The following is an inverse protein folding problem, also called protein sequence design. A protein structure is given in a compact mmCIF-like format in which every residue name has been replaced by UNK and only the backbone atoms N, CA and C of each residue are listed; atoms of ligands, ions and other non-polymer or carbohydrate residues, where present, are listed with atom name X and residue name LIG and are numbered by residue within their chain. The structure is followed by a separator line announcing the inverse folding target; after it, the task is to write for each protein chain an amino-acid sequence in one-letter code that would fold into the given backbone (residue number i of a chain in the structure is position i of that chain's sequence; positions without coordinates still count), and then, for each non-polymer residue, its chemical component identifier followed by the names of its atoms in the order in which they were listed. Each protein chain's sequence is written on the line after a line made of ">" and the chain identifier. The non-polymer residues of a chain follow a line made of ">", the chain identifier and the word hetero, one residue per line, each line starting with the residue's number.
data_IF_223606672352
#
_entry.id   IF_223606672352
#
_cell.length_a   1.000
_cell.length_b   1.000
_cell.length_c   1.000
_cell.angle_alpha   90.00
_cell.angle_beta   90.00
_cell.angle_gamma   90.00
#
_symmetry.space_group_name_H-M   'P 1'
#
loop_
_entity.id
_entity.type
_entity.pdbx_description
1 polymer ?
#
# COMPACT_ATOMS: atom_id res chain seq x y z
N UNK A 1 27.55 -4.34 17.93
CA UNK A 1 26.35 -4.28 17.05
C UNK A 1 25.51 -3.98 17.86
N UNK A 2 24.86 -2.13 17.59
CA UNK A 2 23.70 -1.77 18.26
C UNK A 2 22.62 -2.35 17.92
N UNK A 3 21.81 -2.82 18.59
CA UNK A 3 20.51 -3.77 18.66
C UNK A 3 19.66 -2.35 18.46
N UNK A 4 19.19 -2.13 17.22
CA UNK A 4 18.03 -1.44 16.83
C UNK A 4 16.99 -1.91 17.91
N UNK A 5 16.39 -1.24 18.59
CA UNK A 5 14.99 -1.78 18.86
C UNK A 5 13.85 -1.65 17.85
N UNK A 6 13.13 -2.53 18.34
CA UNK A 6 11.48 -3.26 17.75
C UNK A 6 10.82 -1.69 17.99
N UNK A 7 10.23 -1.02 16.66
CA UNK A 7 9.43 0.19 16.96
C UNK A 7 8.10 -0.25 16.68
N UNK A 8 7.55 -0.08 17.55
CA UNK A 8 6.10 -0.61 18.16
C UNK A 8 4.73 1.14 17.61
N UNK A 9 4.02 0.49 16.55
CA UNK A 9 2.78 1.36 16.49
C UNK A 9 1.76 0.80 17.21
N UNK A 10 1.45 2.04 18.41
CA UNK A 10 0.46 1.94 19.23
C UNK A 10 -0.61 2.99 18.43
N UNK A 11 -1.63 2.09 17.94
CA UNK A 11 -3.01 2.68 18.00
C UNK A 11 -3.73 4.09 18.16
N UNK A 12 -3.61 4.13 19.72
CA UNK A 12 -3.67 5.10 20.39
C UNK A 12 -2.87 6.36 20.64
N UNK A 13 -1.76 6.44 19.79
CA UNK A 13 -0.51 7.11 20.07
C UNK A 13 -0.57 8.01 18.37
N UNK A 14 -1.66 7.60 17.41
CA UNK A 14 -1.71 8.17 16.12
C UNK A 14 -2.35 9.71 16.57
N UNK A 15 -1.96 10.54 15.35
CA UNK A 15 -3.15 11.87 15.70
C UNK A 15 -4.22 11.43 14.90
N UNK A 16 -5.67 11.50 15.71
CA UNK A 16 -7.27 11.24 15.19
C UNK A 16 -7.51 11.93 14.84
N UNK A 17 -7.72 13.89 15.26
CA UNK A 17 -8.95 14.18 14.61
C UNK A 17 -9.32 14.11 13.08
N UNK A 18 -10.29 14.83 13.29
CA UNK A 18 -11.20 15.20 12.27
C UNK A 18 -10.16 15.80 10.88
N UNK A 19 -9.58 16.87 12.09
CA UNK A 19 -8.29 17.96 11.43
C UNK A 19 -7.76 17.89 11.90
N UNK A 20 -6.22 18.24 11.15
CA UNK A 20 -5.11 17.94 12.05
C UNK A 20 -4.03 19.08 11.11
N UNK A 21 -2.72 19.68 11.52
CA UNK A 21 -1.57 20.56 11.20
C UNK A 21 -0.71 20.27 11.59
N UNK A 22 0.12 19.89 10.61
CA UNK A 22 1.87 19.55 11.31
C UNK A 22 2.55 21.16 11.06
N UNK A 23 2.38 21.85 11.98
CA UNK A 23 3.10 22.71 11.89
C UNK A 23 4.90 22.61 12.12
N UNK A 24 5.02 21.35 12.76
CA UNK A 24 6.21 21.20 12.62
C UNK A 24 6.97 20.48 11.23
N UNK A 25 5.92 20.50 10.77
CA UNK A 25 6.48 19.51 9.27
C UNK A 25 7.67 20.57 8.29
N UNK A 26 7.82 20.17 6.95
CA UNK A 26 9.06 20.45 6.29
C UNK A 26 8.18 22.23 5.16
N UNK A 27 7.03 22.00 5.34
CA UNK A 27 6.17 22.56 4.33
C UNK A 27 5.86 24.52 5.39
N UNK A 28 5.45 24.21 6.25
CA UNK A 28 5.12 24.77 7.51
C UNK A 28 6.64 25.59 8.18
N UNK A 29 7.92 24.81 7.84
CA UNK A 29 9.25 25.20 8.78
C UNK A 29 10.40 25.66 7.88
N UNK A 30 9.64 25.62 6.41
CA UNK A 30 10.37 26.59 4.96
C UNK A 30 9.68 27.80 4.58
N UNK A 31 8.23 27.87 4.83
CA UNK A 31 7.75 28.74 4.96
C UNK A 31 6.49 29.42 5.77
N UNK A 32 6.60 30.22 7.02
CA UNK A 32 5.88 30.24 8.08
C UNK A 32 4.56 30.72 7.92
N UNK A 33 4.49 31.26 6.77
CA UNK A 33 3.24 32.07 6.13
C UNK A 33 2.36 31.80 5.32
N UNK A 34 3.25 30.35 4.66
CA UNK A 34 1.45 29.58 4.02
C UNK A 34 0.60 28.73 5.25
N UNK A 35 -0.44 28.75 4.45
CA UNK A 35 -1.48 28.03 4.79
C UNK A 35 -1.64 26.85 4.08
N UNK A 36 -2.49 25.64 4.19
CA UNK A 36 -2.95 24.51 3.95
C UNK A 36 -4.05 25.18 2.81
N UNK A 37 -3.72 24.55 1.52
CA UNK A 37 -5.40 25.23 0.95
C UNK A 37 -6.77 24.98 1.20
N UNK A 38 -7.89 25.59 1.22
CA UNK A 38 -9.16 24.71 1.92
C UNK A 38 -9.80 24.35 1.03
N UNK A 39 -10.88 23.38 1.51
CA UNK A 39 -11.18 22.26 0.97
C UNK A 39 -11.93 22.76 -0.33
N UNK A 40 -12.57 24.04 -0.06
CA UNK A 40 -13.28 24.65 -1.13
C UNK A 40 -12.30 25.36 -2.42
N UNK A 41 -11.06 26.00 -2.22
CA UNK A 41 -9.83 25.85 -2.78
C UNK A 41 -9.99 25.00 -3.81
N UNK A 42 -9.59 23.55 -3.08
CA UNK A 42 -9.49 22.30 -3.78
C UNK A 42 -10.49 21.78 -4.84
N UNK A 43 -11.80 21.95 -4.34
CA UNK A 43 -13.19 21.66 -4.96
C UNK A 43 -12.97 22.41 -6.48
N UNK A 44 -13.15 24.00 -5.73
CA UNK A 44 -12.98 24.71 -7.57
C UNK A 44 -11.83 24.17 -8.29
N UNK A 45 -10.42 24.37 -7.31
CA UNK A 45 -9.43 24.11 -8.52
C UNK A 45 -9.87 22.41 -9.50
N UNK A 46 -10.39 21.66 -8.88
CA UNK A 46 -11.12 20.27 -9.76
C UNK A 46 -11.58 20.99 -10.91
N UNK A 47 -12.86 21.51 -10.40
CA UNK A 47 -14.09 21.71 -10.86
C UNK A 47 -14.17 22.67 -11.89
N UNK A 48 -12.60 23.30 -12.44
CA UNK A 48 -12.15 24.12 -13.53
C UNK A 48 -11.45 23.40 -14.15
N UNK A 49 -11.44 21.83 -14.10
CA UNK A 49 -10.69 21.21 -14.86
C UNK A 49 -11.60 19.99 -15.35
N UNK A 50 -12.41 19.87 -14.80
CA UNK A 50 -13.42 18.60 -15.12
C UNK A 50 -14.55 18.77 -15.88
N UNK A 51 -14.93 18.47 -16.78
CA UNK A 51 -16.93 18.40 -17.05
C UNK A 51 -17.47 17.59 -15.85
N UNK A 52 -17.11 16.07 -15.36
CA UNK A 52 -17.49 15.33 -14.44
C UNK A 52 -17.53 15.79 -12.97
N UNK A 53 -17.93 16.04 -12.16
CA UNK A 53 -17.98 16.59 -10.68
C UNK A 53 -18.05 15.36 -9.67
N UNK A 54 -18.80 14.01 -10.28
CA UNK A 54 -19.03 13.36 -9.51
C UNK A 54 -18.16 12.17 -9.19
N UNK A 55 -16.92 12.64 -8.73
CA UNK A 55 -15.92 10.88 -8.83
C UNK A 55 -15.87 10.83 -7.21
N UNK A 56 -15.38 9.49 -6.71
CA UNK A 56 -15.74 9.15 -4.96
C UNK A 56 -13.91 9.19 -5.07
N UNK A 57 -13.13 9.56 -5.92
CA UNK A 57 -11.67 9.41 -5.67
C UNK A 57 -11.18 10.41 -6.67
N UNK A 58 -11.31 11.50 -6.92
CA UNK A 58 -10.85 12.11 -8.05
C UNK A 58 -9.33 12.12 -7.74
N UNK A 59 -8.91 12.60 -8.99
CA UNK A 59 -7.37 12.83 -8.98
C UNK A 59 -6.94 14.04 -8.33
N UNK A 60 -5.78 13.38 -7.53
CA UNK A 60 -5.05 14.47 -7.22
C UNK A 60 -4.86 16.26 -7.09
N UNK A 61 -4.74 17.04 -6.26
CA UNK A 61 -4.61 18.50 -7.22
C UNK A 61 -3.32 18.58 -6.72
N UNK A 62 -2.33 19.61 -7.28
CA UNK A 62 -1.12 19.53 -7.27
C UNK A 62 -0.72 21.25 -7.42
N UNK A 63 0.03 21.31 -6.47
CA UNK A 63 0.49 23.04 -6.47
C UNK A 63 2.20 22.92 -6.14
N UNK A 64 2.82 23.23 -7.40
CA UNK A 64 4.44 22.83 -8.08
C UNK A 64 5.05 23.64 -6.89
N UNK A 65 4.82 25.11 -6.91
CA UNK A 65 5.36 26.08 -6.42
C UNK A 65 5.13 26.17 -4.98
N UNK A 66 4.45 24.96 -4.11
CA UNK A 66 4.66 24.94 -2.93
C UNK A 66 4.86 23.37 -2.27
N UNK A 67 5.76 22.77 -3.13
CA UNK A 67 5.98 21.07 -3.01
C UNK A 67 4.78 20.13 -2.52
N UNK A 68 3.63 20.68 -2.88
CA UNK A 68 2.34 20.29 -2.30
C UNK A 68 1.36 19.19 -3.11
N UNK A 69 0.99 18.07 -3.03
CA UNK A 69 0.02 17.67 -3.01
C UNK A 69 -1.56 17.19 -2.70
N UNK A 70 -2.80 17.25 -3.14
CA UNK A 70 -3.89 17.18 -2.04
C UNK A 70 -4.48 16.22 -2.91
N UNK A 71 -4.38 15.00 -1.94
CA UNK A 71 -5.38 14.15 -1.87
C UNK A 71 -6.83 13.35 -1.77
N UNK A 72 -7.58 13.76 -2.02
CA UNK A 72 -9.29 13.84 -1.36
C UNK A 72 -10.09 13.01 -2.05
N UNK A 73 -11.09 13.37 -1.45
CA UNK A 73 -12.68 12.40 -1.65
C UNK A 73 -13.45 11.63 -0.31
N UNK A 74 -14.33 10.97 -0.60
CA UNK A 74 -15.32 10.05 0.26
C UNK A 74 -14.25 9.02 0.24
N UNK A 75 -13.71 8.80 -0.60
CA UNK A 75 -13.00 7.23 -0.37
C UNK A 75 -11.52 7.29 0.43
N UNK A 76 -11.65 8.17 0.38
CA UNK A 76 -10.23 8.90 1.50
C UNK A 76 -10.29 8.79 2.36
N UNK A 77 -8.94 8.03 3.53
CA UNK A 77 -8.93 7.18 4.71
C UNK A 77 -8.15 8.18 5.15
N UNK A 78 -7.93 8.85 6.50
CA UNK A 78 -7.11 9.36 7.34
C UNK A 78 -6.28 8.36 8.33
N UNK A 79 -6.36 6.93 8.11
CA UNK A 79 -5.26 5.90 7.95
C UNK A 79 -3.90 6.25 6.74
N UNK A 80 -4.21 6.77 6.05
CA UNK A 80 -2.94 6.64 5.35
C UNK A 80 -2.41 7.95 5.53
N UNK A 81 -2.54 9.38 6.36
CA UNK A 81 -2.04 10.26 6.71
C UNK A 81 -1.56 9.76 8.11
N UNK A 82 -1.88 8.95 8.70
CA UNK A 82 -1.61 8.48 10.05
C UNK A 82 -0.14 7.84 9.33
N UNK A 83 -0.29 6.35 8.95
CA UNK A 83 0.85 6.24 7.93
C UNK A 83 1.78 6.77 7.88
N UNK A 84 1.95 8.07 6.77
CA UNK A 84 2.91 8.94 6.36
C UNK A 84 3.36 9.80 7.81
N UNK A 85 2.59 9.80 8.62
CA UNK A 85 2.63 10.67 9.60
C UNK A 85 3.81 9.59 10.57
N UNK A 86 3.17 8.60 10.74
CA UNK A 86 4.14 7.58 11.67
C UNK A 86 5.47 7.36 10.73
N UNK A 87 5.45 7.13 9.87
CA UNK A 87 7.01 6.30 9.13
C UNK A 87 7.70 7.46 8.92
N UNK A 88 7.54 8.80 8.34
CA UNK A 88 7.93 9.91 8.26
C UNK A 88 9.32 10.05 9.94
N UNK A 89 8.39 10.06 10.52
CA UNK A 89 8.64 10.58 12.53
C UNK A 89 9.46 9.30 12.65
N UNK A 90 9.14 8.04 12.34
CA UNK A 90 10.02 6.75 13.30
C UNK A 90 10.62 5.55 12.02
N UNK A 91 10.26 6.19 10.66
CA UNK A 91 11.72 5.92 10.01
C UNK A 91 12.19 6.72 8.71
N UNK A 92 11.76 7.60 9.34
CA UNK A 92 12.41 8.79 7.57
C UNK A 92 13.83 8.91 7.54
N UNK A 93 15.03 8.02 8.03
CA UNK A 93 16.08 7.65 7.92
C UNK A 93 16.02 6.76 7.34
N UNK A 94 15.34 5.57 6.69
CA UNK A 94 15.57 4.55 6.30
C UNK A 94 14.43 4.39 5.16
N UNK A 95 13.24 4.97 5.38
CA UNK A 95 12.46 4.87 4.66
C UNK A 95 11.76 6.18 3.87
N UNK A 96 12.35 6.77 2.43
CA UNK A 96 11.52 7.78 2.23
C UNK A 96 10.42 7.53 1.61
N UNK A 97 9.22 8.46 2.70
CA UNK A 97 8.02 9.10 2.36
C UNK A 97 7.79 9.83 1.75
N UNK A 98 6.35 10.80 1.15
CA UNK A 98 5.64 11.77 1.27
C UNK A 98 5.76 11.70 2.61
N UNK A 99 6.22 13.49 3.08
CA UNK A 99 5.65 14.05 4.07
C UNK A 99 4.16 13.97 4.33
N UNK A 100 3.63 14.11 4.93
CA UNK A 100 2.06 14.27 5.73
C UNK A 100 1.93 16.03 6.25
N UNK A 101 1.16 17.31 5.60
CA UNK A 101 1.09 18.34 6.30
C UNK A 101 0.37 18.47 7.13
N UNK A 102 -1.02 17.79 6.72
CA UNK A 102 -1.77 17.90 7.62
C UNK A 102 -3.06 16.96 6.89
N UNK A 103 -4.02 17.20 7.37
CA UNK A 103 -5.91 16.58 6.91
C UNK A 103 -6.31 17.31 7.41
N UNK A 104 -7.95 16.99 7.02
CA UNK A 104 -8.78 17.74 7.18
C UNK A 104 -10.58 17.18 6.68
N UNK A 105 -11.50 16.94 7.12
CA UNK A 105 -12.69 16.44 6.36
C UNK A 105 -13.99 17.84 6.26
N UNK A 106 -14.44 17.75 5.41
CA UNK A 106 -15.26 18.46 4.86
C UNK A 106 -16.00 18.18 4.15
N UNK A 107 -17.23 18.42 3.79
CA UNK A 107 -18.70 17.79 3.12
C UNK A 107 -18.52 16.10 2.86
N UNK A 108 -17.86 15.38 4.26
CA UNK A 108 -17.73 13.72 3.89
C UNK A 108 -16.79 13.83 2.68
N UNK A 109 -15.99 14.43 2.74
CA UNK A 109 -14.70 14.05 2.01
C UNK A 109 -13.85 14.45 2.90
N UNK A 110 -12.69 13.27 2.84
CA UNK A 110 -11.16 13.49 3.65
C UNK A 110 -10.24 14.00 2.66
N UNK A 111 -9.62 15.19 3.43
CA UNK A 111 -8.63 15.98 2.27
C UNK A 111 -7.17 15.78 2.86
N UNK A 112 -5.84 15.26 2.61
CA UNK A 112 -4.52 15.06 3.23
C UNK A 112 -3.95 15.73 1.92
N UNK A 113 -2.89 16.39 2.82
CA UNK A 113 -1.73 17.50 2.34
C UNK A 113 -0.99 16.61 2.46
N UNK A 114 0.05 16.74 1.24
CA UNK A 114 1.10 16.08 1.57
C UNK A 114 2.20 16.64 0.66
N UNK A 115 3.61 15.86 0.56
CA UNK A 115 5.04 16.25 -0.01
C UNK A 115 4.55 15.85 -1.51
N UNK A 116 4.35 16.85 -2.82
CA UNK A 116 4.78 16.41 -4.05
C UNK A 116 6.48 15.55 -4.18
N UNK A 117 6.15 14.77 -4.16
CA UNK A 117 7.59 14.22 -4.74
C UNK A 117 7.79 14.55 -6.33
N UNK A 118 8.87 15.44 -6.75
CA UNK A 118 9.42 15.46 -7.91
C UNK A 118 10.62 14.48 -7.74
N UNK A 119 10.47 13.29 -9.31
CA UNK A 119 10.85 12.16 -9.73
C UNK A 119 9.74 11.71 -10.73
N UNK A 120 10.37 10.90 -11.01
CA UNK A 120 9.67 9.95 -12.54
C UNK A 120 9.08 8.64 -11.67
N UNK A 121 7.85 7.88 -11.99
CA UNK A 121 7.70 7.12 -11.76
C UNK A 121 8.10 5.51 -12.44
N UNK A 122 8.48 4.51 -11.39
CA UNK A 122 9.50 3.61 -11.81
C UNK A 122 9.09 2.92 -13.50
N UNK A 123 7.82 2.57 -13.23
CA UNK A 123 7.19 2.03 -14.20
C UNK A 123 7.39 3.10 -16.13
N UNK A 124 7.37 4.44 -15.85
CA UNK A 124 7.39 5.03 -16.91
C UNK A 124 8.71 5.01 -17.06
N UNK A 125 9.83 4.91 -16.31
CA UNK A 125 11.41 4.39 -16.82
C UNK A 125 11.88 3.63 -16.76
N UNK A 126 11.07 2.18 -16.61
CA UNK A 126 11.05 0.93 -16.42
C UNK A 126 12.52 0.31 -17.37
N UNK A 127 11.79 0.16 -18.40
CA UNK A 127 12.50 0.04 -19.56
C UNK A 127 13.78 1.04 -20.13
N UNK A 128 13.56 2.20 -19.81
CA UNK A 128 15.20 2.48 -19.92
C UNK A 128 16.51 2.92 -19.43
N UNK A 129 16.14 2.59 -18.11
CA UNK A 129 16.84 2.17 -17.57
C UNK A 129 17.86 0.67 -17.33
N UNK A 130 19.39 0.67 -17.11
CA UNK A 130 19.92 -0.54 -16.82
C UNK A 130 20.46 -1.71 -16.12
N UNK A 131 20.55 -2.61 -16.46
CA UNK A 131 20.19 -3.77 -15.51
C UNK A 131 20.73 -3.27 -13.88
N UNK A 132 22.02 -3.04 -14.26
CA UNK A 132 22.81 -1.95 -12.53
C UNK A 132 22.11 -1.16 -11.85
N UNK A 133 21.28 -0.43 -12.47
CA UNK A 133 20.18 -0.24 -12.31
C UNK A 133 18.96 -0.50 -11.35
N UNK A 134 18.34 -1.62 -11.99
CA UNK A 134 17.50 -2.37 -11.31
C UNK A 134 17.84 -3.01 -10.77
N UNK A 135 19.34 -3.43 -10.11
CA UNK A 135 19.64 -4.41 -9.01
C UNK A 135 19.89 -3.07 -8.37
N UNK A 136 20.10 -1.79 -8.45
CA UNK A 136 20.37 -1.17 -7.20
C UNK A 136 19.42 -0.56 -6.49
N UNK A 137 18.56 -0.64 -7.38
CA UNK A 137 17.02 -0.33 -7.23
C UNK A 137 16.50 -0.86 -6.66
N UNK A 138 16.43 -2.67 -6.51
CA UNK A 138 16.10 -4.05 -5.72
C UNK A 138 16.58 -3.79 -4.63
N UNK A 139 18.25 -3.39 -4.82
CA UNK A 139 18.78 -3.55 -3.06
C UNK A 139 18.25 -2.26 -2.17
N UNK A 140 18.04 -1.27 -2.73
CA UNK A 140 17.13 0.27 -2.07
C UNK A 140 15.98 -0.41 -1.32
N UNK A 141 15.03 -0.86 -2.13
CA UNK A 141 13.54 -1.56 -2.04
C UNK A 141 13.81 -2.27 -0.77
N UNK A 142 14.79 -3.63 -0.78
CA UNK A 142 14.99 -4.26 -0.08
C UNK A 142 15.54 -4.48 1.61
N UNK A 143 16.05 -3.27 1.87
CA UNK A 143 16.29 -2.35 2.73
C UNK A 143 15.23 -1.53 3.39
N UNK A 144 14.40 -1.04 2.59
CA UNK A 144 13.20 -0.13 2.83
C UNK A 144 11.99 -1.21 3.22
N UNK A 145 12.04 -2.28 2.82
CA UNK A 145 10.81 -3.05 3.38
C UNK A 145 11.64 -3.71 4.15
N UNK A 146 12.79 -4.46 4.49
CA UNK A 146 13.42 -4.86 5.91
C UNK A 146 12.71 -3.43 6.97
N UNK A 147 13.46 -2.59 7.03
CA UNK A 147 13.06 -1.34 8.20
C UNK A 147 11.22 -1.41 8.11
N UNK A 148 10.36 -1.73 6.96
CA UNK A 148 9.12 -2.07 7.46
C UNK A 148 8.80 -2.85 8.18
N UNK A 149 9.61 -4.01 8.01
CA UNK A 149 9.37 -5.14 8.64
C UNK A 149 9.42 -4.83 9.97
N UNK A 150 10.68 -4.33 10.88
CA UNK A 150 10.95 -4.19 11.83
C UNK A 150 9.54 -3.33 12.73
N UNK A 151 8.50 -3.21 11.82
CA UNK A 151 7.68 -2.19 12.50
C UNK A 151 7.02 -3.32 13.76
N UNK A 152 6.44 -3.77 14.90
CA UNK A 152 5.95 -4.57 16.21
C UNK A 152 4.59 -3.60 16.58
N UNK A 153 3.69 -4.88 16.54
CA UNK A 153 2.24 -4.29 17.08
C UNK A 153 2.74 -4.77 19.03
N UNK A 154 1.67 -4.10 19.52
CA UNK A 154 1.79 -4.49 21.03
C UNK A 154 1.52 -6.36 21.31
N UNK A 155 2.69 -6.93 21.67
CA UNK A 155 2.19 -8.23 21.74
C UNK A 155 0.56 -8.72 22.39
N UNK A 156 0.12 -7.80 23.33
CA UNK A 156 -1.31 -8.09 23.87
C UNK A 156 -2.23 -7.55 23.12
N UNK A 157 -2.14 -6.75 22.10
CA UNK A 157 -3.57 -6.41 21.31
C UNK A 157 -2.73 -6.50 19.82
N UNK A 158 -2.68 -7.74 19.15
CA UNK A 158 -2.48 -8.12 18.44
C UNK A 158 -3.66 -8.13 17.29
N UNK A 159 -3.69 -7.77 15.89
CA UNK A 159 -4.81 -7.59 14.88
C UNK A 159 -4.02 -7.69 13.28
N UNK A 160 -4.99 -7.82 12.23
CA UNK A 160 -5.08 -7.67 11.00
C UNK A 160 -6.00 -6.54 10.55
N UNK A 161 -5.32 -5.57 9.85
CA UNK A 161 -5.85 -4.43 9.98
C UNK A 161 -5.61 -3.25 9.27
N UNK A 162 -6.09 -2.17 9.31
CA UNK A 162 -5.33 -0.36 9.24
C UNK A 162 -4.29 -0.41 10.04
N UNK A 163 -3.59 0.58 10.07
CA UNK A 163 -2.35 1.24 11.01
C UNK A 163 -3.05 1.64 12.35
N UNK A 164 -4.45 2.25 12.24
CA UNK A 164 -5.22 2.64 13.39
C UNK A 164 -6.23 1.19 13.95
N UNK A 165 -5.91 0.20 13.42
CA UNK A 165 -6.91 -1.04 13.93
C UNK A 165 -8.25 -1.00 13.10
N UNK A 166 -8.41 -0.32 12.41
CA UNK A 166 -9.59 -0.22 11.37
C UNK A 166 -9.76 -1.24 9.95
N UNK A 167 -10.81 -1.75 9.45
CA UNK A 167 -10.60 -2.37 8.23
C UNK A 167 -9.43 -2.03 7.42
N UNK A 168 -9.18 -3.31 6.81
CA UNK A 168 -7.88 -3.54 5.57
C UNK A 168 -8.31 -2.77 4.92
N UNK A 169 -7.75 -1.97 4.16
CA UNK A 169 -7.95 -0.80 3.27
C UNK A 169 -7.53 -1.29 1.69
N UNK A 170 -7.08 -2.83 1.36
CA UNK A 170 -6.47 -3.22 0.08
C UNK A 170 -8.25 -3.30 -1.00
N UNK A 171 -8.04 -2.59 -2.11
CA UNK A 171 -8.98 -2.13 -2.79
C UNK A 171 -9.54 -3.92 -3.23
N UNK A 172 -8.70 -5.01 -3.12
CA UNK A 172 -9.16 -6.05 -3.32
C UNK A 172 -10.50 -6.82 -2.74
N UNK A 173 -10.89 -6.19 -1.38
CA UNK A 173 -11.84 -5.99 -0.52
C UNK A 173 -12.69 -4.83 -0.41
N UNK A 174 -12.38 -3.66 -1.64
CA UNK A 174 -13.56 -2.55 -1.81
C UNK A 174 -14.92 -2.79 -2.33
N UNK A 175 -15.81 -3.53 -2.12
CA UNK A 175 -16.83 -3.80 -2.55
C UNK A 175 -18.22 -2.84 -1.71
N UNK A 176 -19.42 -2.33 -2.05
CA UNK A 176 -19.93 -2.10 -1.10
C UNK A 176 -21.13 -2.95 -0.43
N UNK A 177 -20.57 -4.49 -1.38
CA UNK A 177 -21.72 -5.70 -0.88
C UNK A 177 -20.79 -6.48 0.02
N UNK A 178 -19.51 -6.53 0.49
CA UNK A 178 -18.86 -6.84 1.11
C UNK A 178 -18.81 -6.41 2.63
N UNK A 179 -18.94 -7.08 3.65
CA UNK A 179 -18.72 -7.39 4.89
C UNK A 179 -17.27 -6.35 4.81
N UNK A 180 -17.26 -5.65 6.39
CA UNK A 180 -15.62 -4.59 6.12
C UNK A 180 -14.55 -6.17 6.63
N UNK A 181 -13.18 -5.58 6.16
CA UNK A 181 -12.69 -6.62 6.40
C UNK A 181 -11.87 -6.47 7.56
N UNK A 182 -12.53 -6.73 8.33
CA UNK A 182 -11.79 -6.76 10.08
C UNK A 182 -11.91 -5.45 10.93
N UNK A 183 -11.01 -5.30 11.81
CA UNK A 183 -9.76 -5.80 12.29
C UNK A 183 -9.74 -7.64 12.61
N UNK A 184 -9.41 -8.20 12.38
CA UNK A 184 -8.95 -9.55 12.74
C UNK A 184 -8.04 -10.12 13.81
N UNK A 185 -8.15 -11.06 14.57
CA UNK A 185 -7.31 -11.09 15.56
C UNK A 185 -6.08 -12.05 15.72
N UNK A 186 -6.74 -12.30 14.45
CA UNK A 186 -5.40 -13.72 13.87
C UNK A 186 -5.07 -14.41 12.74
N UNK A 187 -4.19 -14.22 11.74
CA UNK A 187 -4.52 -14.76 10.60
C UNK A 187 -5.10 -15.93 10.38
N UNK A 188 -6.07 -17.15 11.60
CA UNK A 188 -6.87 -17.86 11.34
C UNK A 188 -8.56 -17.18 11.02
N UNK A 189 -8.31 -16.05 11.48
CA UNK A 189 -9.80 -15.65 12.13
C UNK A 189 -10.20 -14.47 10.30
N UNK A 190 -8.55 -14.11 9.79
CA UNK A 190 -8.46 -13.46 8.50
C UNK A 190 -8.78 -14.34 7.35
N UNK A 191 -8.51 -15.96 7.58
CA UNK A 191 -8.45 -16.80 6.60
C UNK A 191 -10.05 -17.40 6.53
N UNK A 192 -10.53 -17.23 7.89
CA UNK A 192 -11.70 -17.89 7.54
C UNK A 192 -12.82 -16.65 7.02
N UNK A 193 -13.18 -15.18 7.67
CA UNK A 193 -13.47 -14.56 7.07
C UNK A 193 -13.22 -14.37 5.30
N UNK A 194 -12.47 -14.68 4.77
CA UNK A 194 -11.89 -14.49 3.65
C UNK A 194 -13.01 -15.60 2.64
N UNK A 195 -12.30 -16.88 3.12
CA UNK A 195 -12.86 -17.71 2.63
C UNK A 195 -14.79 -18.04 2.30
N UNK A 196 -15.47 -17.00 3.29
CA UNK A 196 -16.98 -16.94 3.51
C UNK A 196 -17.16 -15.74 1.84
N UNK A 197 -16.17 -14.82 1.95
CA UNK A 197 -16.80 -13.66 0.87
C UNK A 197 -17.72 -14.40 -0.42
N UNK A 198 -18.44 -13.54 -1.08
CA UNK A 198 -19.10 -14.47 -1.92
C UNK A 198 -18.16 -14.82 -3.37
N UNK A 199 -18.78 -15.64 -4.18
CA UNK A 199 -18.21 -16.12 -5.76
C UNK A 199 -18.63 -15.92 -6.31
N UNK A 200 -18.58 -15.95 -7.68
CA UNK A 200 -19.18 -16.35 -8.83
C UNK A 200 -19.62 -17.86 -8.66
N UNK A 201 -20.82 -17.55 -9.25
CA UNK A 201 -22.56 -18.39 -8.80
C UNK A 201 -22.28 -20.06 -8.80
N UNK A 202 -20.94 -20.39 -9.83
CA UNK A 202 -20.59 -22.03 -10.17
C UNK A 202 -19.70 -22.12 -8.62
N UNK A 203 -19.14 -21.33 -7.68
CA UNK A 203 -18.58 -21.81 -6.75
C UNK A 203 -19.30 -21.90 -5.42
N UNK A 204 -21.04 -21.96 -5.52
CA UNK A 204 -21.67 -21.28 -4.23
C UNK A 204 -21.56 -22.21 -3.11
N UNK A 205 -21.52 -23.94 -4.06
CA UNK A 205 -22.08 -25.28 -3.28
C UNK A 205 -21.17 -25.78 -2.26
N UNK A 206 -20.04 -25.04 -2.45
CA UNK A 206 -18.49 -25.73 -1.08
C UNK A 206 -18.44 -24.76 -0.05
N UNK A 207 -18.94 -25.10 0.58
CA UNK A 207 -18.84 -24.52 2.41
C UNK A 207 -18.34 -25.48 3.28
N UNK A 208 -17.00 -25.27 3.95
CA UNK A 208 -16.72 -24.05 3.44
C UNK A 208 -15.94 -24.11 2.53
N UNK A 209 -14.67 -23.04 1.86
CA UNK A 209 -14.19 -23.05 0.55
C UNK A 209 -13.12 -24.12 1.28
N UNK A 210 -12.79 -25.12 -0.39
CA UNK A 210 -11.81 -26.06 -0.43
C UNK A 210 -10.54 -25.54 -0.10
N UNK A 211 -10.43 -24.34 -0.50
CA UNK A 211 -9.27 -23.52 -0.43
C UNK A 211 -8.47 -23.19 0.99
N UNK A 212 -9.35 -23.35 1.32
CA UNK A 212 -9.28 -22.67 3.23
C UNK A 212 -8.31 -23.62 4.08
N UNK A 213 -7.91 -24.73 3.62
CA UNK A 213 -7.62 -26.25 3.98
C UNK A 213 -6.34 -25.63 3.32
N UNK A 214 -5.85 -24.93 2.66
CA UNK A 214 -4.47 -24.80 1.84
C UNK A 214 -3.79 -23.65 2.57
N UNK A 215 -4.40 -22.81 3.54
CA UNK A 215 -4.02 -21.67 3.99
C UNK A 215 -3.28 -21.90 5.34
N UNK A 216 -1.88 -21.48 5.19
CA UNK A 216 -1.36 -21.62 6.53
C UNK A 216 -1.57 -20.48 7.83
N UNK A 217 -2.44 -20.78 8.33
CA UNK A 217 -2.78 -19.64 9.20
C UNK A 217 -1.61 -19.89 10.79
N UNK A 218 -0.93 -20.07 10.46
CA UNK A 218 0.43 -19.93 11.02
C UNK A 218 1.69 -18.60 10.72
N UNK A 219 1.50 -17.95 10.24
CA UNK A 219 1.47 -16.46 9.31
C UNK A 219 2.26 -15.62 10.80
N UNK A 220 3.39 -14.92 10.13
CA UNK A 220 3.65 -13.45 10.66
C UNK A 220 2.86 -12.96 10.62
N UNK A 221 2.42 -11.36 10.90
CA UNK A 221 1.40 -10.41 11.04
C UNK A 221 2.39 -9.08 10.98
N UNK A 222 2.44 -8.60 9.88
CA UNK A 222 3.51 -7.72 9.56
C UNK A 222 2.76 -6.43 8.57
N UNK A 223 3.55 -4.96 9.20
CA UNK A 223 3.10 -4.05 8.52
C UNK A 223 3.31 -4.01 7.25
N UNK A 224 2.54 -3.70 5.76
CA UNK A 224 2.53 -4.02 5.03
C UNK A 224 2.41 -2.59 4.01
N UNK A 225 2.66 -2.19 2.84
CA UNK A 225 2.69 -1.02 2.04
C UNK A 225 1.03 -1.43 1.41
N UNK A 226 0.96 -2.60 0.88
CA UNK A 226 -0.71 -3.22 0.17
C UNK A 226 -0.34 -2.97 -0.92
N UNK A 227 0.57 -2.09 -1.92
CA UNK A 227 0.44 -1.84 -3.12
C UNK A 227 1.71 -1.60 -3.86
N UNK A 228 3.29 -2.37 -3.91
CA UNK A 228 4.31 -2.38 -4.51
C UNK A 228 4.57 -2.05 -6.06
N UNK A 229 3.35 -1.82 -6.73
CA UNK A 229 3.59 -2.16 -7.91
C UNK A 229 4.78 -0.80 -8.84
N UNK A 230 5.24 -0.40 -9.68
CA UNK A 230 5.85 0.45 -9.94
C UNK A 230 5.49 2.38 -10.06
N UNK A 231 4.28 1.66 -10.43
CA UNK A 231 3.59 3.29 -10.52
C UNK A 231 4.11 3.93 -9.25
N UNK A 232 4.07 3.74 -8.16
CA UNK A 232 4.13 3.66 -6.56
C UNK A 232 5.13 4.22 -6.23
N UNK A 233 6.36 3.93 -7.03
CA UNK A 233 8.00 4.12 -6.83
C UNK A 233 8.53 5.19 -7.74
N UNK A 234 8.86 5.86 -6.73
CA UNK A 234 9.42 7.44 -7.03
C UNK A 234 11.20 7.18 -7.32
N UNK A 235 11.39 7.45 -8.73
CA UNK A 235 12.61 7.75 -8.65
C UNK A 235 13.18 9.38 -8.52
N UNK A 236 13.80 10.03 -7.78
CA UNK A 236 15.00 11.18 -8.16
C UNK A 236 16.46 10.91 -8.09
N UNK A 237 16.59 11.74 -8.85
CA UNK A 237 18.42 11.75 -9.40
C UNK A 237 18.73 13.47 -8.65
N UNK A 238 18.61 13.79 -7.48
CA UNK A 238 19.59 15.00 -6.96
C UNK A 238 20.60 15.45 -7.35
N UNK A 239 20.73 16.26 -8.01
CA UNK A 239 21.57 16.85 -8.52
C UNK A 239 22.78 17.61 -7.69
N UNK A 240 22.87 17.32 -6.08
CA UNK A 240 23.69 17.92 -5.61
C UNK A 240 24.77 17.11 -4.46
N UNK A 241 24.18 15.91 -4.91
CA UNK A 241 25.03 14.57 -4.23
C UNK A 241 25.96 14.01 -5.11
N UNK A 242 27.46 13.75 -4.42
CA UNK A 242 28.70 13.55 -5.17
C UNK A 242 28.61 12.01 -6.16
N UNK A 243 27.31 11.89 -6.35
CA UNK A 243 27.56 10.29 -6.85
C UNK A 243 26.35 10.13 -7.25
N UNK A 244 25.47 10.92 -7.74
CA UNK A 244 24.10 10.64 -8.88
C UNK A 244 22.91 9.38 -8.10
N UNK A 245 23.01 9.81 -7.12
CA UNK A 245 22.79 8.98 -6.05
C UNK A 245 21.30 8.66 -6.50
N UNK A 246 20.37 7.82 -6.78
CA UNK A 246 19.07 7.09 -7.04
C UNK A 246 18.06 7.30 -5.57
N UNK A 247 17.44 8.54 -5.41
CA UNK A 247 16.74 8.78 -4.31
C UNK A 247 15.70 7.76 -4.98
N UNK A 248 14.99 6.83 -3.89
CA UNK A 248 13.34 5.96 -3.95
C UNK A 248 12.63 6.60 -3.16
N UNK A 249 11.32 7.03 -3.36
CA UNK A 249 10.19 7.26 -2.30
C UNK A 249 8.82 6.69 -2.41
N UNK A 250 8.72 5.64 -1.96
CA UNK A 250 7.76 5.10 -2.02
C UNK A 250 6.42 5.49 -1.48
N UNK A 251 5.10 5.84 -2.58
CA UNK A 251 3.91 6.38 -2.51
C UNK A 251 2.65 5.49 -2.23
N UNK A 252 1.54 6.25 -2.79
CA UNK A 252 -0.14 5.62 -2.41
C UNK A 252 -0.28 4.90 -1.43
N UNK A 253 0.10 5.22 0.09
CA UNK A 253 0.55 4.23 0.95
C UNK A 253 -1.11 3.82 1.60
N UNK A 254 -2.48 4.09 0.89
CA UNK A 254 -3.53 3.86 0.98
C UNK A 254 -4.05 2.56 1.91
N UNK A 255 -3.50 1.69 1.21
CA UNK A 255 -3.90 -0.24 1.49
C UNK A 255 -3.24 -0.17 2.29
N UNK A 256 -2.09 0.17 3.28
CA UNK A 256 -1.27 -0.16 4.16
C UNK A 256 -1.79 -0.73 5.60
N UNK A 257 -1.39 -1.07 5.88
CA UNK A 257 -1.69 -2.07 7.13
C UNK A 257 -0.96 -3.25 7.60
N UNK A 258 -1.63 -3.76 8.99
CA UNK A 258 -1.17 -5.27 9.22
C UNK A 258 -1.87 -6.45 8.57
N UNK A 259 -0.62 -6.83 8.24
CA UNK A 259 -1.28 -8.29 7.02
C UNK A 259 -0.68 -9.56 7.45
N UNK A 260 -0.97 -10.68 6.77
CA UNK A 260 -0.27 -11.77 6.57
C UNK A 260 1.05 -11.64 5.76
N UNK A 261 2.35 -11.67 6.22
CA UNK A 261 3.63 -11.25 6.10
C UNK A 261 3.78 -11.95 4.25
N UNK A 262 3.14 -13.21 4.09
CA UNK A 262 2.78 -13.53 2.27
C UNK A 262 1.72 -12.06 1.47
N UNK A 263 1.17 -11.24 2.10
CA UNK A 263 0.14 -10.86 1.33
C UNK A 263 1.12 -9.80 0.26
N UNK A 264 1.92 -8.63 0.91
CA UNK A 264 2.67 -8.25 -0.03
C UNK A 264 3.14 -8.87 -1.03
N UNK A 265 3.96 -9.91 -0.81
CA UNK A 265 4.46 -10.83 -2.01
C UNK A 265 3.43 -10.90 -3.63
N UNK A 266 2.15 -11.22 -2.62
CA UNK A 266 1.13 -11.71 -3.32
C UNK A 266 0.34 -10.84 -4.43
N UNK A 267 0.44 -9.76 -3.82
CA UNK A 267 -0.09 -8.40 -3.82
C UNK A 267 0.53 -7.63 -4.98
N UNK A 268 1.89 -7.61 -4.84
CA UNK A 268 2.95 -7.25 -5.59
C UNK A 268 2.74 -7.73 -6.91
N UNK A 269 2.84 -8.93 -7.20
CA UNK A 269 2.42 -9.69 -8.36
C UNK A 269 1.56 -9.68 -9.00
N UNK A 270 0.39 -9.54 -7.65
CA UNK A 270 -1.07 -9.75 -8.73
C UNK A 270 -1.49 -8.20 -9.24
N UNK A 271 -0.71 -7.23 -9.13
CA UNK A 271 -0.74 -5.76 -9.38
C UNK A 271 -0.06 -5.90 -11.01
N UNK A 272 1.53 -6.79 -10.93
CA UNK A 272 2.68 -6.68 -11.89
C UNK A 272 1.29 -7.41 -13.50
N UNK A 273 2.20 -6.64 -14.28
CA UNK A 273 2.54 -7.17 -15.82
C UNK A 273 2.73 -8.70 -15.69
N UNK A 274 1.77 -9.89 -16.30
CA UNK A 274 1.74 -11.12 -16.44
C UNK A 274 2.93 -11.38 -17.48
N UNK A 275 3.80 -12.03 -16.87
CA UNK A 275 5.17 -12.39 -17.60
C UNK A 275 6.22 -11.40 -17.62
N UNK A 276 5.95 -10.75 -16.98
CA UNK A 276 7.32 -9.05 -16.81
C UNK A 276 8.70 -9.71 -15.95
N UNK A 277 9.57 -8.76 -16.97
CA UNK A 277 10.75 -9.28 -15.85
C UNK A 277 10.41 -8.65 -14.10
N UNK A 278 9.38 -7.56 -13.99
CA UNK A 278 9.18 -6.90 -13.04
C UNK A 278 8.83 -8.33 -11.96
N UNK A 279 8.10 -8.66 -12.49
CA UNK A 279 7.51 -10.00 -11.54
C UNK A 279 7.60 -11.16 -11.66
N UNK A 280 8.73 -11.49 -12.18
CA UNK A 280 9.35 -13.18 -12.16
C UNK A 280 10.80 -12.85 -11.72
N UNK A 281 11.74 -11.52 -12.43
CA UNK A 281 13.16 -11.57 -11.75
C UNK A 281 13.25 -10.02 -10.36
N UNK A 282 12.39 -9.19 -10.88
CA UNK A 282 13.19 -8.12 -9.41
C UNK A 282 12.15 -8.39 -8.35
N UNK A 283 11.37 -8.29 -8.65
CA UNK A 283 9.79 -8.76 -7.35
C UNK A 283 10.60 -9.79 -6.30
N UNK A 284 11.00 -10.83 -6.78
CA UNK A 284 11.47 -11.98 -5.65
C UNK A 284 12.74 -11.39 -5.09
N UNK A 285 13.54 -10.37 -5.28
CA UNK A 285 14.92 -9.73 -5.13
C UNK A 285 14.52 -9.13 -3.59
N UNK A 286 13.21 -8.31 -3.59
CA UNK A 286 13.37 -7.43 -2.05
C UNK A 286 12.17 -7.97 -1.51
N UNK A 287 11.10 -8.94 -2.30
CA UNK A 287 10.18 -9.68 -1.25
C UNK A 287 10.55 -10.80 -1.18
N UNK A 288 9.85 -11.45 0.17
CA UNK A 288 9.71 -12.90 0.12
C UNK A 288 8.26 -13.37 -0.40
N UNK A 289 8.67 -14.03 -1.55
CA UNK A 289 7.35 -14.94 -2.27
C UNK A 289 7.34 -15.78 -1.96
N UNK A 290 8.27 -17.09 -1.36
CA UNK A 290 7.86 -17.87 -0.83
C UNK A 290 6.95 -17.73 0.75
N UNK A 291 5.74 -18.91 0.50
CA UNK A 291 5.50 -19.34 1.90
C UNK A 291 3.93 -19.71 1.97
N UNK A 292 3.83 -19.91 0.55
CA UNK A 292 2.23 -21.27 0.32
C UNK A 292 3.14 -22.41 0.42
N UNK A 293 2.75 -23.64 0.77
CA UNK A 293 2.90 -24.89 1.23
C UNK A 293 3.64 -25.19 0.82
N UNK A 294 5.08 -26.27 0.16
CA UNK A 294 5.72 -27.03 -0.86
C UNK A 294 4.85 -27.59 -2.50
N UNK A 295 3.23 -28.03 -2.18
CA UNK A 295 2.29 -28.55 -3.07
C UNK A 295 1.60 -27.10 -3.84
N UNK A 296 1.83 -26.03 -2.89
CA UNK A 296 1.15 -25.16 -3.79
C UNK A 296 2.13 -24.36 -4.18
N UNK A 297 3.32 -24.57 -3.99
CA UNK A 297 4.42 -23.43 -5.03
C UNK A 297 4.88 -24.37 -6.21
N UNK A 298 4.86 -25.36 -6.54
CA UNK A 298 4.81 -26.74 -7.24
C UNK A 298 3.44 -26.36 -8.58
N UNK A 299 1.97 -26.11 -8.05
CA UNK A 299 1.27 -25.94 -8.77
C UNK A 299 0.86 -24.06 -8.81
N UNK A 300 1.68 -23.35 -8.26
CA UNK A 300 1.81 -21.77 -9.08
C UNK A 300 2.90 -21.99 -10.03
N UNK A 301 2.60 -22.73 -11.20
CA UNK A 301 2.95 -22.45 -12.31
C UNK A 301 1.51 -21.83 -13.23
N UNK A 302 2.23 -20.28 -13.18
CA UNK A 302 0.98 -19.78 -13.49
C UNK A 302 0.41 -19.78 -15.29
N UNK A 303 1.25 -20.50 -15.76
CA UNK A 303 1.51 -20.88 -16.99
C UNK A 303 1.00 -21.96 -17.75
N UNK A 304 0.51 -23.08 -17.07
CA UNK A 304 0.70 -24.58 -17.53
C UNK A 304 -0.72 -24.18 -18.33
N UNK A 305 -1.00 -23.94 -19.78
CA UNK A 305 -2.19 -23.67 -20.29
C UNK A 305 -2.69 -25.47 -21.00
N UNK A 306 -1.93 -26.57 -20.78
CA UNK A 306 -2.58 -28.12 -21.61
C UNK A 306 -3.26 -28.98 -20.63
N UNK A 307 -3.85 -28.77 -20.31
CA UNK A 307 -5.06 -29.87 -19.46
C UNK A 307 -6.67 -29.50 -19.74
N UNK A 308 -7.59 -30.37 -20.46
CA UNK A 308 -8.73 -30.40 -20.77
C UNK A 308 -9.39 -30.87 -20.02
N UNK A 309 -9.74 -29.93 -18.68
CA UNK A 309 -10.69 -30.31 -17.65
C UNK A 309 -10.96 -29.56 -16.51
N UNK A 310 -9.74 -28.84 -15.74
CA UNK A 310 -9.57 -27.90 -15.13
C UNK A 310 -8.01 -26.84 -14.90
N UNK A 311 -8.69 -25.61 -15.34
CA UNK A 311 -7.22 -24.65 -15.33
C UNK A 311 -7.60 -24.18 -14.23
N UNK A 312 -6.24 -24.20 -14.04
CA UNK A 312 -5.30 -22.55 -12.60
C UNK A 312 -6.41 -21.13 -13.15
N UNK A 313 -6.51 -20.60 -11.83
CA UNK A 313 -6.58 -19.13 -11.90
C UNK A 313 -6.65 -18.30 -10.38
N UNK A 314 -7.49 -17.46 -9.80
CA UNK A 314 -7.76 -16.69 -9.29
C UNK A 314 -8.71 -16.89 -8.29
N UNK A 315 -8.12 -16.69 -6.77
CA UNK A 315 -8.56 -17.42 -5.48
C UNK A 315 -9.62 -18.73 -5.21
N UNK A 316 -9.07 -19.33 -5.86
CA UNK A 316 -7.99 -19.85 -6.75
C UNK A 316 -6.62 -19.41 -6.41
N UNK A 317 -5.79 -18.32 -6.88
CA UNK A 317 -5.02 -17.26 -6.28
C UNK A 317 -5.26 -15.97 -5.95
N UNK A 318 -6.11 -14.98 -6.95
CA UNK A 318 -6.69 -13.84 -6.37
C UNK A 318 -8.34 -13.73 -6.82
N UNK A 319 -9.23 -14.44 -6.24
CA UNK A 319 -10.46 -15.37 -6.60
C UNK A 319 -11.68 -14.87 -7.88
N UNK A 320 -10.62 -14.54 -8.53
CA UNK A 320 -11.51 -14.81 -10.45
C UNK A 320 -12.68 -13.55 -9.86
N UNK A 321 -12.76 -12.64 -9.46
CA UNK A 321 -12.91 -11.20 -8.87
C UNK A 321 -14.63 -10.81 -8.63
N UNK A 322 -14.96 -11.13 -7.44
CA UNK A 322 -16.36 -11.24 -6.74
C UNK A 322 -17.81 -11.26 -7.81
N UNK A 323 -17.32 -11.74 -8.70
CA UNK A 323 -18.41 -11.82 -9.69
C UNK A 323 -18.63 -11.19 -10.96
N UNK A 324 -18.23 -11.48 -11.49
CA UNK A 324 -18.70 -11.60 -13.23
C UNK A 324 -19.38 -12.74 -13.49
#
# INVERSE_FOLDING_TARGET
>A
MSSQSDIQIIPSSLPSNPSETFHDSSYFTTNPRLELPSPSEIRDRYNATTENPMVERPPPVIFPDQDLIVKWGTEISIAEGQCLYFLKRNLGGEINVPEIYGWCRDGGATFLYMELIDGKQLDAVWDGISEDERECICQRLEKMISSLRRLKQDPEDRFIGSISRGPIKDIIFSSPSLPPAGPFTTVRTFHDWFAYLPRPWEARDRSPDPLRAHLIDDSDIVFTHGDLHPSNIMISYPKNKENDEIVLTIIDWHQSGWLPEYWEGCKARWTAEIDSAWSEIYLPKFLKMGMLGPELVFKINMYDRDIEGTHYDAWNWFVLRLGM
#
